data_IF_043151491294
#
_entry.id   IF_043151491294
#
_cell.length_a   1.000
_cell.length_b   1.000
_cell.length_c   1.000
_cell.angle_alpha   90.00
_cell.angle_beta   90.00
_cell.angle_gamma   90.00
#
_symmetry.space_group_name_H-M   'P 1'
#
loop_
_entity.id
_entity.type
_entity.pdbx_description
1 polymer ?
#
# COMPACT_ATOMS: atom_id res chain seq x y z
N UNK A 1 -4.90 -22.13 -0.71
CA UNK A 1 -5.96 -22.03 -0.75
C UNK A 1 -6.19 -20.39 0.17
N UNK A 2 -6.41 -19.06 -0.15
CA UNK A 2 -6.57 -18.47 1.14
C UNK A 2 -8.21 -18.33 1.91
N UNK A 3 -8.31 -18.30 2.89
CA UNK A 3 -9.93 -18.48 3.17
C UNK A 3 -10.08 -17.29 3.12
N UNK A 4 -10.91 -16.82 2.35
CA UNK A 4 -12.32 -15.59 2.57
C UNK A 4 -13.06 -15.96 3.57
N UNK A 5 -12.46 -15.38 4.70
CA UNK A 5 -13.40 -15.47 5.96
C UNK A 5 -14.11 -13.83 5.72
N UNK A 6 -15.44 -13.61 5.70
CA UNK A 6 -16.78 -12.90 5.97
C UNK A 6 -16.79 -12.53 7.17
N UNK A 7 -16.12 -13.06 8.22
CA UNK A 7 -16.31 -13.07 9.51
C UNK A 7 -14.74 -12.46 10.27
N UNK A 8 -13.74 -12.41 9.44
CA UNK A 8 -12.75 -11.70 9.94
C UNK A 8 -12.37 -9.69 9.50
N UNK A 9 -12.26 -9.01 10.40
CA UNK A 9 -12.13 -7.58 9.92
C UNK A 9 -10.73 -7.12 9.79
N UNK A 10 -10.29 -6.93 8.81
CA UNK A 10 -8.96 -6.59 8.60
C UNK A 10 -9.33 -4.51 8.28
N UNK A 11 -8.12 -4.31 9.08
CA UNK A 11 -7.67 -2.80 8.28
C UNK A 11 -6.80 -2.71 7.47
N UNK A 12 -7.39 -2.52 5.86
CA UNK A 12 -6.49 -1.98 4.70
C UNK A 12 -5.76 -1.05 5.13
N UNK A 13 -4.47 -0.79 4.70
CA UNK A 13 -3.68 0.66 4.94
C UNK A 13 -3.08 1.22 3.58
N UNK A 14 -3.12 2.29 3.84
CA UNK A 14 -2.14 2.84 2.45
C UNK A 14 -1.07 3.69 3.26
N UNK A 15 -0.07 3.96 2.93
CA UNK A 15 1.22 4.76 3.39
C UNK A 15 2.25 5.08 2.65
N UNK A 16 2.27 6.09 2.29
CA UNK A 16 3.77 6.81 1.65
C UNK A 16 4.33 6.65 2.63
N UNK A 17 5.66 5.82 2.27
CA UNK A 17 7.04 5.94 3.25
C UNK A 17 7.72 7.26 3.65
N UNK A 18 7.64 7.52 2.39
CA UNK A 18 8.83 9.10 2.19
C UNK A 18 8.54 10.14 3.12
N UNK A 19 7.09 10.35 3.57
CA UNK A 19 6.66 11.23 4.48
C UNK A 19 5.78 11.04 5.26
N UNK A 20 5.98 9.51 5.86
CA UNK A 20 5.25 8.96 6.75
C UNK A 20 3.89 9.05 7.09
N UNK A 21 3.41 9.35 5.81
CA UNK A 21 2.01 9.66 5.67
C UNK A 21 0.98 8.71 5.31
N UNK A 22 0.14 8.51 5.76
CA UNK A 22 -1.02 7.38 6.22
C UNK A 22 -1.60 7.66 5.31
N UNK A 23 -2.52 8.12 3.68
CA UNK A 23 -2.91 8.15 2.56
C UNK A 23 -4.42 7.83 3.38
N UNK A 24 -4.82 6.54 3.54
CA UNK A 24 -6.08 5.96 3.61
C UNK A 24 -6.10 4.57 4.88
N UNK A 25 -7.44 4.65 5.09
CA UNK A 25 -7.65 3.15 5.88
C UNK A 25 -9.49 2.43 5.32
N UNK A 26 -9.10 1.79 5.47
CA UNK A 26 -10.30 0.88 5.12
C UNK A 26 -10.90 -0.68 5.78
N UNK A 27 -11.85 -0.49 7.14
CA UNK A 27 -12.24 -1.21 8.01
C UNK A 27 -13.06 -2.25 7.01
N UNK A 28 -12.87 -3.49 6.62
CA UNK A 28 -13.71 -4.05 5.69
C UNK A 28 -13.22 -6.08 5.65
N UNK A 29 -13.45 -6.77 5.43
CA UNK A 29 -13.28 -8.29 5.09
C UNK A 29 -12.17 -8.20 4.07
N UNK A 30 -11.26 -9.28 4.17
CA UNK A 30 -10.32 -9.55 3.30
C UNK A 30 -10.56 -10.08 1.84
N UNK A 31 -11.60 -8.89 0.74
CA UNK A 31 -12.24 -9.46 -0.04
C UNK A 31 -11.96 -8.61 -1.32
N UNK A 32 -11.52 -9.06 -2.61
CA UNK A 32 -11.22 -8.07 -4.06
C UNK A 32 -12.45 -6.71 -3.70
N UNK A 33 -13.65 -6.71 -2.87
CA UNK A 33 -14.03 -5.61 -3.06
C UNK A 33 -13.46 -4.22 -2.29
N UNK A 34 -12.35 -4.83 -1.28
CA UNK A 34 -12.52 -4.18 0.18
C UNK A 34 -10.43 -3.81 -0.68
N UNK A 35 -9.94 -4.46 -1.36
CA UNK A 35 -8.68 -3.84 -2.08
C UNK A 35 -9.21 -3.34 -3.45
N UNK A 36 -10.41 -3.26 -4.05
CA UNK A 36 -10.80 -2.41 -4.67
C UNK A 36 -11.38 -0.83 -3.76
N UNK A 37 -11.62 -0.80 -2.84
CA UNK A 37 -11.82 0.60 -1.53
C UNK A 37 -11.10 1.21 -1.34
N UNK A 38 -9.68 -0.19 -1.03
CA UNK A 38 -8.24 1.21 -0.51
C UNK A 38 -7.51 1.30 -1.77
N UNK A 39 -7.56 1.34 -2.87
CA UNK A 39 -7.41 1.69 -4.10
C UNK A 39 -7.71 2.79 -4.81
N UNK A 40 -9.16 2.66 -4.78
CA UNK A 40 -9.60 3.72 -4.41
C UNK A 40 -9.57 5.10 -3.70
N UNK A 41 -9.52 4.84 -2.33
CA UNK A 41 -9.43 6.04 -1.29
C UNK A 41 -8.22 6.37 -2.04
N UNK A 42 -6.84 5.51 -1.83
CA UNK A 42 -5.87 5.99 -2.72
C UNK A 42 -5.69 7.20 -3.90
N UNK A 43 -6.39 6.42 -4.48
CA UNK A 43 -6.07 7.02 -5.93
C UNK A 43 -6.91 8.68 -5.59
N UNK A 44 -7.72 8.86 -5.01
CA UNK A 44 -8.81 10.00 -4.78
C UNK A 44 -7.62 11.49 -4.32
N UNK A 45 -6.40 10.81 -3.56
CA UNK A 45 -5.39 11.39 -2.79
C UNK A 45 -4.24 11.40 -3.45
N UNK A 46 -3.89 10.45 -4.79
CA UNK A 46 -2.76 10.68 -5.17
C UNK A 46 -2.94 11.66 -6.59
N UNK A 47 -1.72 12.17 -7.52
CA UNK A 47 -1.60 12.99 -8.63
C UNK A 47 -1.77 11.37 -9.72
N UNK A 48 -2.72 11.87 -10.39
CA UNK A 48 -3.12 10.40 -11.46
C UNK A 48 -2.05 10.63 -12.91
N UNK A 49 -1.49 11.72 -13.02
CA UNK A 49 -0.69 12.24 -13.96
C UNK A 49 0.45 11.78 -13.80
N UNK A 50 1.12 11.48 -12.48
CA UNK A 50 2.22 10.72 -12.24
C UNK A 50 2.17 9.62 -11.33
N UNK A 51 1.56 8.55 -11.68
CA UNK A 51 1.79 7.63 -10.62
C UNK A 51 3.06 7.07 -9.80
N UNK A 52 2.55 7.37 -8.57
CA UNK A 52 3.50 6.30 -7.36
C UNK A 52 3.73 4.81 -8.04
N UNK A 53 4.98 4.47 -7.42
CA UNK A 53 4.82 2.96 -7.27
C UNK A 53 4.38 2.09 -6.14
N UNK A 54 3.77 1.27 -6.38
CA UNK A 54 2.73 0.46 -5.62
C UNK A 54 3.70 -0.89 -4.91
N UNK A 55 3.52 -0.67 -3.68
CA UNK A 55 4.10 -2.22 -3.04
C UNK A 55 3.58 -2.71 -2.26
N UNK A 56 2.79 -3.90 -2.31
CA UNK A 56 1.99 -4.74 -1.44
C UNK A 56 2.57 -5.95 -1.15
N UNK A 57 2.13 -6.58 0.05
CA UNK A 57 2.31 -7.92 0.49
C UNK A 57 2.01 -8.89 -1.27
N UNK A 58 2.41 -10.12 -0.73
CA UNK A 58 1.98 -10.83 -1.98
C UNK A 58 0.81 -11.64 -2.14
N UNK A 59 -0.38 -10.65 -1.51
CA UNK A 59 -1.80 -10.85 -1.99
C UNK A 59 -2.37 -10.96 -3.55
N UNK A 60 -3.23 -11.55 -3.92
CA UNK A 60 -3.47 -11.52 -5.27
C UNK A 60 -4.32 -10.44 -5.58
N UNK A 61 -5.32 -9.95 -4.24
CA UNK A 61 -6.12 -8.85 -4.66
C UNK A 61 -6.03 -7.58 -5.62
N UNK A 62 -4.61 -7.11 -4.99
CA UNK A 62 -4.17 -5.56 -5.54
C UNK A 62 -4.27 -5.34 -7.06
N UNK A 63 -3.44 -6.40 -7.54
CA UNK A 63 -3.14 -6.83 -8.86
C UNK A 63 -4.00 -6.24 -9.97
N UNK A 64 -5.50 -6.92 -9.29
CA UNK A 64 -6.81 -6.92 -10.19
C UNK A 64 -7.42 -5.10 -9.83
N UNK A 65 -7.06 -5.19 -8.32
CA UNK A 65 -8.10 -3.90 -7.84
C UNK A 65 -6.97 -2.49 -8.54
N UNK A 66 -5.36 -2.70 -8.67
CA UNK A 66 -4.97 -1.90 -9.64
C UNK A 66 -5.34 -1.84 -11.03
N UNK A 67 -5.40 -2.87 -11.40
CA UNK A 67 -5.60 -3.07 -13.05
C UNK A 67 -7.00 -2.38 -13.09
N UNK A 68 -8.07 -2.59 -12.49
CA UNK A 68 -9.44 -1.96 -12.79
C UNK A 68 -9.22 -0.29 -12.64
N UNK A 69 -8.23 0.11 -11.77
CA UNK A 69 -8.47 1.68 -11.65
C UNK A 69 -7.46 2.59 -12.59
N UNK A 70 -6.24 1.89 -12.96
CA UNK A 70 -5.19 2.16 -13.50
C UNK A 70 -5.24 1.30 -15.17
N UNK A 71 -6.30 1.02 -15.52
CA UNK A 71 -6.06 0.09 -16.68
C UNK A 71 -7.03 0.20 -17.43
N UNK A 72 -6.26 0.35 -18.82
CA UNK A 72 -6.97 0.66 -20.39
C UNK A 72 -7.81 -0.53 -20.70
N UNK A 73 -8.54 -0.60 -22.00
CA UNK A 73 -8.62 -1.86 -22.74
C UNK A 73 -8.44 -1.30 -23.90
N UNK A 74 -7.31 -1.96 -24.22
CA UNK A 74 -6.71 -2.22 -25.40
C UNK A 74 -7.34 -2.81 -26.31
N UNK A 75 -7.50 -2.65 -28.37
CA UNK A 75 -8.25 -3.57 -29.19
C UNK A 75 -6.83 -4.10 -29.14
N UNK A 76 -6.31 -5.38 -29.43
CA UNK A 76 -5.66 -5.62 -30.16
C UNK A 76 -5.81 -5.41 -32.18
N UNK A 77 -4.96 -5.24 -32.65
CA UNK A 77 -5.06 -5.59 -34.46
C UNK A 77 -5.23 -6.95 -34.85
N UNK A 78 -6.47 -7.13 -35.72
CA UNK A 78 -6.20 -8.15 -36.46
C UNK A 78 -5.09 -8.39 -36.84
N UNK A 79 -4.54 -10.10 -36.74
CA UNK A 79 -3.72 -10.86 -36.79
C UNK A 79 -3.42 -10.65 -38.56
N UNK A 80 -4.62 -10.66 -39.12
CA UNK A 80 -4.62 -11.47 -40.37
C UNK A 80 -4.78 -12.80 -40.91
N UNK A 81 -4.20 -13.82 -39.78
CA UNK A 81 -4.44 -14.92 -39.45
C UNK A 81 -5.71 -15.66 -39.29
N UNK A 82 -6.23 -16.50 -40.11
CA UNK A 82 -7.49 -17.06 -39.76
C UNK A 82 -7.83 -17.48 -38.41
N UNK A 83 -8.76 -17.24 -37.75
CA UNK A 83 -9.19 -17.51 -36.35
C UNK A 83 -9.99 -16.50 -35.75
N UNK A 84 -10.71 -16.66 -34.21
CA UNK A 84 -11.07 -15.89 -33.46
C UNK A 84 -10.54 -14.27 -33.48
N UNK A 85 -11.05 -13.16 -33.74
CA UNK A 85 -10.15 -11.90 -32.69
C UNK A 85 -10.00 -12.59 -32.01
N UNK A 86 -8.56 -11.15 -31.19
CA UNK A 86 -8.48 -11.38 -29.75
C UNK A 86 -9.60 -10.46 -29.42
N UNK A 87 -10.41 -10.54 -27.80
CA UNK A 87 -11.08 -9.77 -27.07
C UNK A 87 -10.12 -8.90 -26.46
N UNK A 88 -10.42 -7.65 -26.57
CA UNK A 88 -10.55 -6.01 -25.99
C UNK A 88 -10.02 -7.06 -24.35
N UNK A 89 -8.63 -6.18 -23.95
CA UNK A 89 -8.43 -6.58 -22.42
C UNK A 89 -7.58 -5.37 -22.14
N UNK A 90 -7.88 -5.69 -20.48
CA UNK A 90 -7.78 -4.25 -19.89
C UNK A 90 -6.45 -4.86 -19.59
N UNK A 91 -5.14 -3.72 -20.09
CA UNK A 91 -3.66 -4.14 -19.95
C UNK A 91 -3.64 -2.59 -18.88
N UNK A 92 -2.60 -2.76 -17.72
CA UNK A 92 -2.11 -1.61 -17.24
C UNK A 92 -1.49 -0.56 -17.80
N UNK A 93 -1.51 0.53 -17.23
CA UNK A 93 -0.93 2.18 -17.75
C UNK A 93 0.65 1.80 -17.87
N UNK A 94 1.30 2.50 -18.49
CA UNK A 94 2.62 2.28 -18.90
C UNK A 94 3.05 2.91 -18.32
N UNK A 95 2.22 3.58 -17.16
CA UNK A 95 3.11 4.00 -16.02
C UNK A 95 2.98 3.69 -14.77
N UNK A 96 2.01 2.40 -14.87
CA UNK A 96 1.77 1.85 -13.62
C UNK A 96 2.85 0.98 -13.24
N UNK A 97 3.54 1.42 -12.05
CA UNK A 97 4.50 0.62 -11.97
C UNK A 97 4.34 -0.23 -10.04
N UNK A 98 4.35 -1.53 -10.46
CA UNK A 98 3.63 -2.48 -9.21
C UNK A 98 4.68 -3.29 -8.69
N UNK A 99 4.60 -3.36 -7.67
CA UNK A 99 5.45 -5.10 -7.21
C UNK A 99 5.29 -4.98 -5.68
N UNK A 100 5.40 -6.77 -5.33
CA UNK A 100 4.91 -8.14 -4.17
C UNK A 100 6.28 -8.33 -3.97
N UNK A 101 5.88 -7.88 -2.38
CA UNK A 101 6.92 -8.79 -1.27
C UNK A 101 5.59 -10.03 -0.79
N UNK A 102 6.91 -11.23 -1.32
CA UNK A 102 6.06 -12.34 -0.96
C UNK A 102 7.36 -12.64 -0.07
N UNK A 103 6.81 -13.09 0.98
CA UNK A 103 7.42 -13.44 1.98
C UNK A 103 7.16 -15.41 2.24
N UNK A 104 7.93 -16.36 2.51
CA UNK A 104 7.94 -17.48 2.48
C UNK A 104 8.42 -17.74 3.79
N UNK A 105 7.65 -18.55 4.97
CA UNK A 105 7.94 -18.36 6.23
C UNK A 105 7.22 -20.02 6.85
N UNK A 106 8.19 -20.63 7.61
CA UNK A 106 8.70 -21.98 7.70
C UNK A 106 8.57 -21.80 9.44
N UNK A 107 8.09 -22.30 10.28
CA UNK A 107 8.09 -22.97 12.23
C UNK A 107 7.52 -21.25 12.43
N UNK A 108 6.86 -20.27 11.70
CA UNK A 108 6.68 -19.15 12.04
C UNK A 108 8.38 -18.24 12.28
N UNK A 109 9.22 -18.77 11.23
CA UNK A 109 10.05 -17.48 10.92
C UNK A 109 9.98 -17.20 9.41
N UNK A 110 10.52 -16.19 9.18
CA UNK A 110 10.72 -15.65 7.40
C UNK A 110 12.17 -16.44 7.34
N UNK A 111 11.79 -17.43 6.04
CA UNK A 111 12.96 -18.05 5.86
C UNK A 111 13.75 -17.14 4.30
N UNK A 112 12.75 -16.85 3.64
CA UNK A 112 12.89 -15.92 2.21
C UNK A 112 11.95 -14.72 1.82
N UNK A 113 12.10 -13.71 0.99
CA UNK A 113 11.86 -12.67 0.79
C UNK A 113 11.76 -12.90 -0.72
N UNK A 114 11.11 -12.84 -1.47
CA UNK A 114 11.03 -12.88 -3.10
C UNK A 114 10.49 -11.19 -3.19
N UNK A 115 10.73 -10.69 -4.06
CA UNK A 115 10.57 -9.36 -4.49
C UNK A 115 9.98 -9.58 -6.12
N UNK A 116 8.85 -9.62 -6.32
CA UNK A 116 8.08 -9.34 -7.86
C UNK A 116 7.50 -8.39 -8.33
N UNK A 117 7.89 -8.14 -9.51
CA UNK A 117 7.14 -6.83 -9.97
C UNK A 117 6.28 -7.45 -10.70
N UNK A 118 4.74 -7.17 -11.05
CA UNK A 118 3.88 -7.43 -11.50
C UNK A 118 3.62 -6.25 -12.03
N UNK A 119 3.89 -5.12 -12.16
CA UNK A 119 3.63 -4.25 -13.23
C UNK A 119 4.78 -2.98 -13.46
N UNK A 120 4.95 -2.97 -15.03
CA UNK A 120 6.35 -1.92 -15.29
C UNK A 120 7.15 -2.61 -15.60
N UNK A 121 8.44 -1.96 -15.97
CA UNK A 121 9.57 -2.59 -16.46
C UNK A 121 10.22 -2.90 -15.02
N UNK A 122 11.33 -3.42 -15.23
CA UNK A 122 12.33 -4.07 -14.16
C UNK A 122 13.45 -3.35 -14.35
N UNK A 123 14.17 -2.05 -15.10
CA UNK A 123 14.93 -1.23 -15.40
C UNK A 123 13.93 0.05 -14.84
N UNK A 124 13.53 0.10 -15.04
CA UNK A 124 12.06 1.32 -13.95
C UNK A 124 11.96 1.16 -12.54
N UNK A 125 12.30 0.27 -11.76
CA UNK A 125 12.11 0.19 -10.25
C UNK A 125 13.79 -0.66 -10.00
N UNK A 126 14.32 0.17 -8.96
CA UNK A 126 14.60 -0.11 -8.33
C UNK A 126 14.64 -1.06 -6.90
N UNK A 127 14.74 -2.19 -7.05
CA UNK A 127 14.46 -3.52 -6.27
C UNK A 127 15.01 -2.98 -4.60
N UNK A 128 15.69 -2.42 -4.28
CA UNK A 128 15.96 -1.65 -2.79
C UNK A 128 15.18 -1.07 -2.47
N UNK A 129 14.02 -0.13 -2.88
CA UNK A 129 13.42 0.51 -2.52
C UNK A 129 11.68 -0.70 -1.81
N UNK A 130 11.95 -2.12 -2.89
CA UNK A 130 10.71 -2.87 -2.43
C UNK A 130 11.12 -3.92 -1.29
N UNK A 131 9.68 -2.94 -0.39
CA UNK A 131 10.39 -3.30 0.39
C UNK A 131 8.49 -3.09 1.53
N UNK A 132 8.07 -3.67 2.23
CA UNK A 132 6.94 -3.59 3.18
C UNK A 132 7.61 -3.07 5.01
N UNK A 133 8.78 -2.91 5.06
CA UNK A 133 9.35 -2.85 6.11
C UNK A 133 8.58 -1.64 7.31
N UNK A 134 7.99 -0.23 6.34
CA UNK A 134 7.52 0.85 6.76
C UNK A 134 5.91 0.35 7.19
N UNK A 135 5.20 -0.25 6.09
CA UNK A 135 4.04 -0.93 6.71
C UNK A 135 3.93 -1.47 7.54
N UNK A 136 4.61 -2.32 7.66
CA UNK A 136 4.37 -3.50 8.94
C UNK A 136 4.90 -2.65 10.10
N UNK A 137 5.96 -1.37 10.64
CA UNK A 137 6.11 -1.05 11.14
C UNK A 137 4.65 -0.28 12.06
N UNK A 138 4.65 0.13 10.40
CA UNK A 138 3.02 1.37 10.78
C UNK A 138 1.83 0.51 11.71
N UNK A 139 1.59 -0.96 10.97
CA UNK A 139 0.56 -2.02 11.27
C UNK A 139 0.68 -2.25 13.02
N UNK A 140 2.45 -2.56 13.33
CA UNK A 140 2.28 -2.48 14.98
C UNK A 140 1.87 -1.15 15.55
N UNK A 141 2.58 -0.01 15.04
CA UNK A 141 1.89 1.08 16.44
C UNK A 141 0.99 1.35 15.86
N UNK A 142 -0.13 1.03 15.03
CA UNK A 142 -1.58 1.13 14.77
C UNK A 142 -2.47 -0.04 15.89
N UNK A 143 -1.61 -1.24 15.79
CA UNK A 143 -2.23 -2.10 16.91
C UNK A 143 -2.00 -1.95 18.52
N UNK A 144 -0.69 -1.32 18.70
CA UNK A 144 -0.18 -0.58 20.01
C UNK A 144 -1.23 0.14 20.25
N UNK A 145 -1.20 1.36 19.37
CA UNK A 145 -2.71 2.72 19.96
C UNK A 145 -3.60 2.37 20.29
N UNK A 146 -4.54 0.81 19.41
CA UNK A 146 -5.63 0.38 19.28
C UNK A 146 -6.00 -0.53 19.97
N UNK A 147 -6.87 -0.28 21.05
CA UNK A 147 -7.01 -1.83 21.50
C UNK A 147 -7.98 -2.68 20.84
N UNK A 148 -9.08 -1.66 20.24
CA UNK A 148 -9.93 -2.90 19.40
C UNK A 148 -9.57 -3.56 18.13
N UNK A 149 -7.55 -3.52 17.98
CA UNK A 149 -7.22 -4.14 16.84
C UNK A 149 -6.56 -5.54 17.81
N UNK A 150 -6.78 -5.61 19.19
CA UNK A 150 -6.42 -6.67 19.92
C UNK A 150 -7.44 -7.75 19.98
N UNK A 151 -7.36 -8.82 19.98
CA UNK A 151 -8.13 -10.37 19.85
C UNK A 151 -8.46 -9.59 21.63
N UNK A 152 -9.88 -10.89 21.64
CA UNK A 152 -9.95 -11.16 23.23
C UNK A 152 -10.52 -10.03 24.09
N UNK A 153 -10.54 -8.85 23.91
CA UNK A 153 -10.09 -7.67 24.78
C UNK A 153 -12.37 -6.99 24.40
N UNK A 154 -12.45 -6.69 25.84
CA UNK A 154 -13.82 -5.98 26.10
C UNK A 154 -13.96 -4.44 24.93
N UNK A 155 -12.85 -3.94 24.39
CA UNK A 155 -12.66 -2.94 23.57
C UNK A 155 -13.01 -3.28 22.35
N UNK A 156 -12.89 -3.97 21.54
CA UNK A 156 -13.95 -4.60 19.96
C UNK A 156 -14.90 -3.75 19.61
N UNK A 157 -14.50 -3.24 18.37
CA UNK A 157 -16.00 -2.83 17.53
C UNK A 157 -16.75 -4.12 16.75
N UNK A 158 -18.12 -3.85 17.58
CA UNK A 158 -19.25 -4.72 16.84
C UNK A 158 -19.39 -4.65 15.58
N UNK A 159 -19.31 -3.13 15.18
CA UNK A 159 -19.67 -2.70 13.52
C UNK A 159 -18.67 -2.09 13.03
N UNK A 160 -18.25 -2.09 11.81
CA UNK A 160 -17.27 -1.92 10.83
C UNK A 160 -17.08 -0.73 10.82
N UNK A 161 -18.34 0.42 10.92
CA UNK A 161 -18.36 1.33 10.97
C UNK A 161 -17.68 2.22 12.20
N UNK A 162 -17.49 1.32 13.41
CA UNK A 162 -17.34 2.03 14.35
C UNK A 162 -15.57 1.60 14.89
N UNK A 163 -15.60 1.01 14.02
CA UNK A 163 -13.15 0.47 13.82
C UNK A 163 -13.14 1.18 12.52
N UNK A 164 -13.92 1.76 11.79
CA UNK A 164 -13.38 2.68 10.62
C UNK A 164 -13.32 4.19 11.53
N UNK A 165 -14.18 4.62 11.96
CA UNK A 165 -14.23 5.78 13.27
C UNK A 165 -13.19 6.53 14.15
N UNK A 166 -13.22 4.73 14.93
CA UNK A 166 -11.67 4.81 15.27
C UNK A 166 -10.46 4.89 14.61
N UNK A 167 -10.47 3.93 13.61
CA UNK A 167 -9.28 4.05 12.48
C UNK A 167 -8.93 5.98 12.08
N UNK A 168 -10.23 6.35 11.90
CA UNK A 168 -9.94 7.76 11.22
C UNK A 168 -9.75 8.61 12.04
N UNK A 169 -9.79 8.43 13.36
CA UNK A 169 -9.27 9.29 14.39
C UNK A 169 -7.45 9.12 14.71
N UNK A 170 -7.25 8.04 14.70
CA UNK A 170 -5.64 7.33 14.86
C UNK A 170 -4.84 7.99 13.83
N UNK A 171 -5.61 7.77 12.25
CA UNK A 171 -5.38 8.56 11.44
C UNK A 171 -4.72 9.94 11.74
N UNK A 172 -5.66 10.54 11.61
CA UNK A 172 -5.61 12.16 12.10
C UNK A 172 -4.50 12.28 12.98
N UNK A 173 -4.32 11.67 14.11
CA UNK A 173 -3.79 11.82 15.01
C UNK A 173 -1.95 12.00 14.32
N UNK A 174 -1.97 10.40 14.07
CA UNK A 174 -0.91 10.17 13.39
C UNK A 174 -0.13 11.14 12.02
N UNK A 175 -0.86 12.00 11.64
CA UNK A 175 -0.95 12.31 10.39
C UNK A 175 -0.58 13.97 10.59
N UNK A 176 -0.96 14.57 11.67
CA UNK A 176 -1.54 15.96 12.10
C UNK A 176 -1.35 16.32 13.12
N UNK A 177 -1.21 15.34 14.27
CA UNK A 177 -0.89 15.90 15.23
C UNK A 177 0.01 15.55 16.19
N UNK A 178 0.87 14.09 15.67
CA UNK A 178 1.73 13.77 16.07
C UNK A 178 3.45 14.17 15.29
N UNK A 179 4.19 14.35 15.84
CA UNK A 179 5.33 15.03 15.24
C UNK A 179 6.53 13.24 15.08
N UNK A 180 6.73 13.37 14.26
CA UNK A 180 7.67 12.48 13.46
C UNK A 180 9.12 12.84 13.28
N UNK A 181 10.02 11.85 14.67
CA UNK A 181 11.33 12.16 15.12
C UNK A 181 12.05 12.18 13.41
N UNK A 182 11.86 11.28 12.54
CA UNK A 182 12.53 11.45 11.56
C UNK A 182 12.66 12.37 10.30
N UNK A 183 11.74 13.01 10.60
CA UNK A 183 11.19 13.83 9.48
C UNK A 183 11.28 15.80 10.38
N UNK A 184 11.89 15.87 11.27
CA UNK A 184 12.87 16.97 11.85
C UNK A 184 13.40 17.52 11.13
N UNK A 185 13.19 18.46 10.39
CA UNK A 185 13.72 19.49 9.12
C UNK A 185 14.92 20.02 10.73
N UNK A 186 16.25 20.05 10.55
CA UNK A 186 17.34 20.77 11.18
C UNK A 186 16.69 22.61 10.26
N UNK A 187 16.27 23.03 11.90
CA UNK A 187 16.31 24.31 11.19
C UNK A 187 17.53 24.88 11.60
N UNK A 188 17.84 25.71 10.00
CA UNK A 188 19.28 26.27 9.83
C UNK A 188 19.50 27.29 10.41
N UNK A 189 18.56 28.22 11.10
CA UNK A 189 18.86 29.35 12.28
C UNK A 189 19.07 29.03 13.37
N UNK A 190 19.58 28.41 14.16
CA UNK A 190 20.81 28.80 14.77
C UNK A 190 21.91 27.31 15.40
N UNK A 191 22.85 28.55 15.51
CA UNK A 191 24.10 27.56 16.25
C UNK A 191 25.11 27.28 15.31
N UNK A 192 26.20 27.64 14.73
CA UNK A 192 27.49 26.99 14.01
C UNK A 192 27.95 25.91 14.80
N UNK A 193 27.78 24.75 14.59
CA UNK A 193 28.31 23.92 15.14
C UNK A 193 27.22 22.38 14.63
N UNK A 194 28.57 21.30 13.16
CA UNK A 194 27.76 20.45 12.97
C UNK A 194 27.40 20.23 11.71
N UNK A 195 28.14 19.33 10.57
CA UNK A 195 27.60 19.37 9.41
C UNK A 195 26.14 18.18 8.88
N UNK A 196 25.38 18.72 8.88
CA UNK A 196 24.18 17.45 8.20
C UNK A 196 24.27 16.96 6.61
N UNK A 197 24.44 16.17 6.77
CA UNK A 197 24.20 15.89 5.38
C UNK A 197 23.06 15.83 4.79
N UNK A 198 23.66 16.13 3.16
CA UNK A 198 21.60 16.62 2.38
C UNK A 198 21.35 14.78 2.23
N UNK A 199 20.35 14.60 2.34
CA UNK A 199 19.17 13.75 1.93
C UNK A 199 18.56 14.23 0.67
N UNK A 200 18.95 13.61 -0.50
CA UNK A 200 18.43 13.80 -1.85
C UNK A 200 17.23 13.07 -1.78
N UNK A 201 16.27 13.34 -2.85
CA UNK A 201 14.85 13.51 -3.22
C UNK A 201 15.00 12.02 -3.62
N UNK A 202 13.68 10.73 -3.15
CA UNK A 202 13.73 9.75 -3.00
C UNK A 202 12.37 9.81 -3.99
N UNK A 203 12.26 8.45 -4.89
CA UNK A 203 10.51 8.59 -5.63
C UNK A 203 9.95 8.28 -4.83
N UNK A 204 9.02 8.60 -4.65
CA UNK A 204 7.65 8.34 -4.22
C UNK A 204 6.82 7.48 -4.26
N UNK A 205 7.01 6.15 -2.81
CA UNK A 205 6.15 4.91 -2.45
C UNK A 205 4.84 5.07 -2.22
N UNK A 206 4.22 4.52 -2.84
CA UNK A 206 2.40 3.98 -1.82
C UNK A 206 2.82 2.35 -1.56
N UNK A 207 3.24 1.87 -0.61
CA UNK A 207 3.22 1.11 0.50
C UNK A 207 1.32 0.78 0.56
N UNK A 208 1.06 -0.66 0.31
CA UNK A 208 -0.67 -1.22 0.48
C UNK A 208 -0.30 -2.28 1.37
N UNK A 209 -1.04 -2.30 2.35
CA UNK A 209 -1.31 -3.88 2.91
C UNK A 209 -2.49 -4.05 3.81
#
# INVERSE_FOLDING_TARGET
MEHESEDERWIWLSFVSEHRLILGAYAGPMTQDSADRIIQITGEKINEKKLPIFITDGRKYYAEALLKRYGEYTVFPKTGKRGRPRKPRQMPLEELKYAQVIKTREGGKVINIQRKIIFGEKEDIDESIISTAYIERQNLTLRQDNNRLTRKTIGYSKKDEWLQHQTTLQITNHNFIRTHESLKIVDKKQIKGKNGKNTGNKPQQCLLE
#
